data_IF_648420144454
#
_entry.id   IF_648420144454
#
_cell.length_a   1.000
_cell.length_b   1.000
_cell.length_c   1.000
_cell.angle_alpha   90.00
_cell.angle_beta   90.00
_cell.angle_gamma   90.00
#
_symmetry.space_group_name_H-M   'P 1'
#
loop_
_entity.id
_entity.type
_entity.pdbx_description
1 polymer ?
#
# COMPACT_ATOMS: atom_id res chain seq x y z
N UNK A 1 4.87 -19.54 -8.52
CA UNK A 1 5.60 -18.75 -8.65
C UNK A 1 4.86 -17.29 -7.74
N UNK A 2 5.67 -16.72 -6.92
CA UNK A 2 5.25 -15.68 -6.35
C UNK A 2 5.49 -14.20 -7.68
N UNK A 3 4.20 -13.68 -8.04
CA UNK A 3 4.09 -12.30 -8.42
C UNK A 3 4.11 -11.22 -7.78
N UNK A 4 5.32 -10.41 -8.09
CA UNK A 4 4.94 -8.95 -7.37
C UNK A 4 4.91 -7.91 -8.31
N UNK A 5 3.93 -6.90 -8.15
CA UNK A 5 4.10 -5.80 -8.85
C UNK A 5 3.96 -4.81 -7.65
N UNK A 6 4.18 -3.55 -8.92
CA UNK A 6 4.69 -2.02 -8.00
C UNK A 6 3.37 -0.81 -8.87
N UNK A 7 2.97 -0.47 -8.12
CA UNK A 7 1.94 1.05 -8.72
C UNK A 7 2.36 2.20 -8.09
N UNK A 8 2.57 3.15 -8.75
CA UNK A 8 2.12 4.36 -7.78
C UNK A 8 0.99 5.19 -8.24
N UNK A 9 -0.06 4.83 -7.22
CA UNK A 9 -1.41 5.15 -7.69
C UNK A 9 -1.61 7.26 -7.59
N UNK A 10 -0.58 7.89 -7.14
CA UNK A 10 -0.72 9.56 -7.39
C UNK A 10 -2.03 9.99 -6.79
N UNK A 11 -2.50 9.16 -5.58
CA UNK A 11 -3.57 9.69 -4.89
C UNK A 11 -4.45 8.52 -5.02
N UNK A 12 -4.53 7.39 -3.87
CA UNK A 12 -5.32 6.23 -3.57
C UNK A 12 -6.66 6.51 -3.64
N UNK A 13 -7.38 7.35 -3.18
CA UNK A 13 -9.06 7.53 -2.65
C UNK A 13 -9.66 8.08 -4.09
N UNK A 14 -8.69 8.83 -5.25
CA UNK A 14 -9.08 9.53 -6.71
C UNK A 14 -8.91 8.35 -7.02
N UNK A 15 -8.17 7.50 -6.96
CA UNK A 15 -8.14 6.68 -8.00
C UNK A 15 -8.47 5.13 -8.09
N UNK A 16 -9.27 4.85 -6.89
CA UNK A 16 -9.66 3.65 -6.18
C UNK A 16 -9.99 2.89 -7.47
N UNK A 17 -11.26 3.48 -7.91
CA UNK A 17 -11.53 2.92 -9.36
C UNK A 17 -10.93 1.85 -10.14
N UNK A 18 -9.75 2.78 -10.22
CA UNK A 18 -8.62 1.99 -11.37
C UNK A 18 -7.76 1.38 -10.53
N UNK A 19 -7.25 1.40 -9.36
CA UNK A 19 -7.11 0.32 -8.76
C UNK A 19 -7.56 -1.00 -8.39
N UNK A 20 -8.75 -0.70 -8.32
CA UNK A 20 -9.16 -1.93 -7.77
C UNK A 20 -9.64 -2.56 -9.17
N UNK A 21 -10.08 -2.21 -10.42
CA UNK A 21 -9.53 -2.74 -11.74
C UNK A 21 -8.17 -3.40 -11.94
N UNK A 22 -7.35 -2.53 -11.90
CA UNK A 22 -5.94 -2.98 -11.88
C UNK A 22 -6.22 -4.43 -11.28
N UNK A 23 -6.01 -4.35 -9.84
CA UNK A 23 -5.94 -5.62 -8.94
C UNK A 23 -6.64 -6.52 -9.52
N UNK A 24 -7.77 -6.93 -9.76
CA UNK A 24 -8.56 -7.38 -10.55
C UNK A 24 -8.21 -8.57 -11.71
N UNK A 25 -7.35 -7.38 -12.19
CA UNK A 25 -7.14 -8.31 -13.93
C UNK A 25 -6.12 -8.70 -14.22
N UNK A 26 -5.44 -8.85 -12.64
CA UNK A 26 -4.00 -9.41 -13.28
C UNK A 26 -3.85 -10.18 -11.53
N UNK A 27 -2.83 -11.55 -11.49
CA UNK A 27 -2.89 -12.57 -10.50
C UNK A 27 -1.47 -12.16 -9.95
N UNK A 28 -1.85 -11.00 -9.47
CA UNK A 28 -0.57 -10.43 -8.30
C UNK A 28 -0.60 -11.17 -7.04
N UNK A 29 0.04 -11.40 -6.33
CA UNK A 29 0.16 -11.98 -4.98
C UNK A 29 0.84 -11.12 -4.11
N UNK A 30 1.18 -10.11 -4.52
CA UNK A 30 1.84 -9.02 -3.96
C UNK A 30 2.13 -7.60 -4.46
N UNK A 31 1.40 -6.63 -3.96
CA UNK A 31 1.49 -5.24 -4.49
C UNK A 31 2.12 -4.28 -3.72
N UNK A 32 3.25 -3.51 -3.87
CA UNK A 32 3.34 -2.07 -3.40
C UNK A 32 3.19 -1.45 -4.11
N UNK A 33 2.17 -0.60 -3.38
CA UNK A 33 1.91 1.16 -3.52
C UNK A 33 2.44 2.09 -3.15
N UNK A 34 2.65 3.20 -4.18
CA UNK A 34 3.13 4.61 -3.75
C UNK A 34 2.58 6.00 -4.13
N UNK A 35 3.17 6.85 -3.35
CA UNK A 35 1.76 8.41 -3.84
C UNK A 35 0.61 8.16 -3.02
N UNK A 36 0.08 7.42 -1.99
CA UNK A 36 -1.11 7.17 -1.23
C UNK A 36 -1.73 8.64 -1.36
N UNK A 37 -1.32 9.37 -1.32
CA UNK A 37 -1.41 11.07 -0.59
C UNK A 37 -2.71 10.78 0.04
N UNK A 38 -3.08 10.22 1.02
CA UNK A 38 -4.13 10.09 2.10
C UNK A 38 -3.48 9.74 3.51
N UNK A 39 -3.99 10.15 4.68
CA UNK A 39 -3.86 9.50 5.68
C UNK A 39 -3.88 8.31 6.29
N UNK A 40 -3.68 7.81 7.77
CA UNK A 40 -3.89 6.55 7.64
C UNK A 40 -5.09 6.26 7.76
N UNK A 41 -6.28 7.60 8.59
CA UNK A 41 -7.72 7.06 8.82
C UNK A 41 -8.49 6.95 7.70
N UNK A 42 -7.73 7.18 6.42
CA UNK A 42 -8.98 7.96 4.99
C UNK A 42 -8.69 6.69 3.93
N UNK A 43 -7.47 5.57 4.57
CA UNK A 43 -6.83 4.58 3.70
C UNK A 43 -8.34 3.75 3.24
N UNK A 44 -8.15 3.16 1.97
CA UNK A 44 -9.84 2.72 1.46
C UNK A 44 -9.58 1.23 1.70
N UNK A 45 -8.88 0.68 2.72
CA UNK A 45 -8.84 -0.85 3.05
C UNK A 45 -9.71 -1.75 3.10
N UNK A 46 -11.20 -1.54 3.25
CA UNK A 46 -12.39 -2.43 3.32
C UNK A 46 -12.46 -2.54 1.64
N UNK A 47 -12.34 -1.60 0.62
CA UNK A 47 -12.19 -1.56 -0.90
C UNK A 47 -11.17 -2.80 -0.70
N UNK A 48 -9.91 -2.38 -0.24
CA UNK A 48 -9.00 -2.91 -1.03
C UNK A 48 -8.75 -5.12 -0.36
N UNK A 49 -9.91 -4.95 0.93
CA UNK A 49 -9.79 -6.29 1.43
C UNK A 49 -11.01 -6.98 0.77
N UNK A 50 -12.32 -6.01 0.22
CA UNK A 50 -12.92 -6.48 -0.91
C UNK A 50 -12.50 -7.46 -2.25
N UNK A 51 -11.49 -6.79 -2.80
CA UNK A 51 -10.64 -6.81 -3.69
C UNK A 51 -9.71 -8.45 -3.80
N UNK A 52 -9.50 -8.80 -2.24
CA UNK A 52 -9.41 -9.96 -1.96
C UNK A 52 -7.61 -9.73 -1.23
N UNK A 53 -7.83 -8.73 -1.09
CA UNK A 53 -5.51 -8.09 -0.50
C UNK A 53 -6.72 -7.52 0.63
N UNK A 54 -5.21 -7.97 1.83
CA UNK A 54 -5.38 -7.46 2.93
C UNK A 54 -3.93 -6.38 2.60
N UNK A 55 -3.72 -5.46 3.87
CA UNK A 55 -2.69 -4.61 3.60
C UNK A 55 -1.88 -3.93 5.21
N UNK A 56 -0.75 -3.64 4.38
CA UNK A 56 -0.30 -2.69 5.74
C UNK A 56 0.14 -1.57 4.87
N UNK A 57 -0.25 -0.20 5.47
CA UNK A 57 0.42 1.08 5.01
C UNK A 57 0.53 2.18 6.22
N UNK A 58 1.38 3.53 5.43
CA UNK A 58 1.54 4.53 6.47
C UNK A 58 1.24 5.30 5.32
N UNK A 59 0.49 5.90 5.47
CA UNK A 59 -0.51 7.51 4.87
C UNK A 59 0.54 9.01 5.09
N UNK A 60 -0.18 9.89 4.33
CA UNK A 60 0.59 11.14 4.17
C UNK A 60 -0.27 11.95 3.96
N UNK A 61 -0.84 12.84 4.50
CA UNK A 61 -2.02 13.73 3.75
C UNK A 61 -1.50 14.64 3.13
N UNK A 62 -1.73 14.64 1.26
CA UNK A 62 -1.66 15.71 0.52
C UNK A 62 -0.37 14.94 -0.45
N UNK A 63 0.62 14.44 0.41
CA UNK A 63 1.88 13.74 0.32
C UNK A 63 2.59 12.35 0.42
N UNK A 64 3.61 12.10 -0.23
CA UNK A 64 3.73 10.34 0.08
C UNK A 64 2.96 9.17 0.26
N UNK A 65 3.09 8.54 0.96
CA UNK A 65 2.45 7.24 1.84
C UNK A 65 2.34 5.92 0.71
N UNK A 66 3.00 4.94 1.13
CA UNK A 66 3.24 3.84 0.88
C UNK A 66 2.13 2.98 1.91
N UNK A 67 2.30 1.73 0.49
CA UNK A 67 1.47 0.61 1.15
C UNK A 67 1.54 -1.03 0.79
N UNK A 68 1.65 -2.24 1.43
CA UNK A 68 2.08 -3.62 1.06
C UNK A 68 0.74 -3.92 1.05
N UNK A 69 0.13 -4.92 0.10
CA UNK A 69 -0.96 -5.24 0.08
C UNK A 69 -0.61 -7.03 -0.57
N UNK A 70 -0.89 -7.83 0.21
CA UNK A 70 -0.99 -9.06 0.16
C UNK A 70 -2.02 -10.23 -0.46
N UNK A 71 -2.19 -10.91 -0.82
CA UNK A 71 -3.27 -11.99 -1.24
C UNK A 71 -3.76 -12.90 -0.68
N UNK A 72 -4.77 -12.90 0.16
CA UNK A 72 -5.15 -13.97 0.98
C UNK A 72 -4.12 -14.33 2.13
N UNK A 73 -3.50 -13.58 2.71
CA UNK A 73 -2.80 -13.51 4.01
C UNK A 73 -2.39 -11.90 4.14
N UNK A 74 -1.98 -12.06 5.70
CA UNK A 74 -1.76 -10.41 6.33
C UNK A 74 -0.16 -10.18 6.24
N UNK A 75 0.33 -9.48 5.84
CA UNK A 75 1.31 -8.63 5.28
C UNK A 75 2.03 -8.70 7.15
N UNK A 76 2.94 -8.88 7.59
CA UNK A 76 3.52 -9.17 8.81
C UNK A 76 4.12 -7.36 8.77
N UNK A 77 4.29 -6.56 9.53
CA UNK A 77 4.83 -5.75 9.47
C UNK A 77 5.94 -5.41 10.05
N UNK A 78 7.60 -5.13 9.58
CA UNK A 78 8.66 -5.57 10.00
C UNK A 78 9.58 -4.10 10.41
N UNK A 79 9.30 -3.60 9.74
CA UNK A 79 9.76 -1.55 9.80
C UNK A 79 8.40 -0.70 8.99
N UNK A 80 8.64 0.46 9.56
CA UNK A 80 8.20 1.71 9.15
C UNK A 80 9.05 2.81 9.73
N UNK A 81 8.87 3.59 8.19
CA UNK A 81 9.86 4.58 8.11
C UNK A 81 11.61 4.16 7.67
N UNK A 82 11.70 5.39 6.97
CA UNK A 82 13.34 5.21 6.67
C UNK A 82 14.28 5.02 7.91
N UNK A 83 15.47 4.47 7.46
CA UNK A 83 16.56 3.63 9.11
C UNK A 83 17.40 5.03 8.70
N UNK A 84 17.93 5.52 9.60
CA UNK A 84 19.18 6.57 9.75
C UNK A 84 18.90 7.99 10.05
N UNK A 85 17.52 8.43 9.87
CA UNK A 85 17.86 9.95 10.45
C UNK A 85 16.19 9.63 11.42
N UNK A 86 16.01 10.01 12.73
CA UNK A 86 15.28 10.06 13.85
C UNK A 86 14.40 11.15 13.27
N UNK A 87 15.16 12.35 12.85
CA UNK A 87 13.69 12.91 12.43
C UNK A 87 13.13 13.33 10.99
N UNK A 88 13.32 12.16 10.35
CA UNK A 88 12.38 11.21 8.98
C UNK A 88 10.90 11.13 9.72
N UNK A 89 10.27 12.25 9.45
CA UNK A 89 8.86 11.91 9.83
C UNK A 89 7.77 11.32 8.01
N UNK A 90 8.90 11.39 7.18
CA UNK A 90 8.05 11.18 6.08
C UNK A 90 7.82 9.66 5.50
N UNK A 91 6.38 9.48 5.04
CA UNK A 91 5.62 8.17 4.94
C UNK A 91 5.92 7.45 3.70
N UNK A 92 7.49 6.98 3.44
CA UNK A 92 7.93 6.62 2.54
C UNK A 92 8.68 5.58 2.17
N UNK A 93 8.52 4.46 3.26
CA UNK A 93 9.00 3.22 3.92
C UNK A 93 8.24 2.24 4.79
N UNK A 94 8.22 1.23 4.21
CA UNK A 94 7.52 -0.36 5.20
C UNK A 94 8.38 -1.19 4.79
N UNK A 95 8.42 -1.81 5.50
CA UNK A 95 9.10 -3.71 5.14
C UNK A 95 8.17 -4.16 6.01
N UNK A 96 7.76 -5.43 5.35
CA UNK A 96 6.99 -6.53 5.58
C UNK A 96 7.46 -8.23 5.42
N UNK A 97 7.03 -9.07 6.02
CA UNK A 97 7.03 -10.51 5.80
C UNK A 97 5.62 -10.94 5.30
N UNK A 98 5.75 -11.59 4.12
CA UNK A 98 4.30 -12.14 3.02
C UNK A 98 4.79 -13.54 3.55
#
# INVERSE_FOLDING_TARGET
>A
MTRIATFNVNGVNGRLPVLLKWLGEADYDVVCLQELKTSDENFPIEAIRDAGFDAIWHGQKSYNGVAILARGTDPVERRRGLPGDPDDTHSRYLEAEI
#
